data_IF_722051531882
#
_entry.id   IF_722051531882
#
_cell.length_a   1.000
_cell.length_b   1.000
_cell.length_c   1.000
_cell.angle_alpha   90.00
_cell.angle_beta   90.00
_cell.angle_gamma   90.00
#
_symmetry.space_group_name_H-M   'P 1'
#
loop_
_entity.id
_entity.type
_entity.pdbx_description
1 polymer ?
#
# COMPACT_ATOMS: atom_id res chain seq x y z
N UNK A 1 56.24 38.03 30.05
CA UNK A 1 55.42 36.54 28.90
C UNK A 1 54.92 36.32 29.39
N UNK A 2 53.65 35.82 28.98
CA UNK A 2 53.21 35.89 27.53
C UNK A 2 51.16 36.21 28.06
N UNK A 3 50.82 37.17 27.28
CA UNK A 3 49.95 36.87 26.94
C UNK A 3 49.35 35.28 25.78
N UNK A 4 48.34 34.70 25.83
CA UNK A 4 47.98 34.05 25.21
C UNK A 4 46.66 33.20 25.11
N UNK A 5 45.45 34.32 24.72
CA UNK A 5 44.09 33.91 24.56
C UNK A 5 44.26 32.67 23.72
N UNK A 6 43.59 31.70 23.86
CA UNK A 6 43.39 30.70 22.58
C UNK A 6 41.59 30.91 22.15
N UNK A 7 41.65 31.90 21.62
CA UNK A 7 40.50 31.76 20.86
C UNK A 7 40.32 30.62 19.51
N UNK A 8 39.73 29.97 20.24
CA UNK A 8 39.32 28.80 19.20
C UNK A 8 37.94 28.17 18.57
N UNK A 9 37.09 28.51 18.27
CA UNK A 9 35.57 27.84 17.42
C UNK A 9 34.44 27.52 18.24
N UNK A 10 34.03 28.85 18.47
CA UNK A 10 32.40 28.52 18.86
C UNK A 10 32.02 28.18 17.33
N UNK A 11 32.16 27.68 16.22
CA UNK A 11 31.98 27.77 14.95
C UNK A 11 31.02 26.40 14.48
N UNK A 12 29.61 26.99 14.70
CA UNK A 12 28.92 26.04 13.59
C UNK A 12 28.42 25.06 14.09
N UNK A 13 27.72 25.23 15.71
CA UNK A 13 26.32 24.03 15.85
C UNK A 13 25.41 24.51 14.88
N UNK A 14 24.90 24.24 13.54
CA UNK A 14 24.34 24.24 12.65
C UNK A 14 23.00 23.94 13.34
N UNK A 15 21.76 24.14 13.96
CA UNK A 15 20.85 23.27 14.50
C UNK A 15 20.58 23.18 13.84
N UNK A 16 20.40 21.61 13.72
CA UNK A 16 19.78 20.49 12.42
C UNK A 16 18.29 20.85 12.66
N UNK A 17 17.72 21.46 12.20
CA UNK A 17 16.35 21.56 12.28
C UNK A 17 15.61 20.18 12.15
N UNK A 18 15.11 19.39 13.26
CA UNK A 18 14.81 18.37 12.97
C UNK A 18 12.88 18.29 11.76
N UNK A 19 12.52 17.27 11.38
CA UNK A 19 11.43 17.62 10.17
C UNK A 19 10.12 17.73 10.87
N UNK A 20 10.18 17.97 12.29
CA UNK A 20 8.90 18.84 13.01
C UNK A 20 9.27 20.32 13.15
N UNK A 21 10.34 20.77 12.53
CA UNK A 21 10.56 22.16 12.57
C UNK A 21 10.82 23.23 11.37
N UNK A 22 10.52 22.21 10.42
CA UNK A 22 10.06 22.50 8.92
C UNK A 22 8.77 22.53 8.76
N UNK A 23 8.09 24.22 8.57
CA UNK A 23 6.69 24.45 8.46
C UNK A 23 6.49 23.47 7.46
N UNK A 24 4.97 23.19 8.28
CA UNK A 24 4.32 22.14 6.92
C UNK A 24 4.83 20.77 7.21
N UNK A 25 6.32 20.81 7.38
CA UNK A 25 7.19 19.23 7.60
C UNK A 25 5.74 18.06 8.25
N UNK A 26 5.72 18.56 9.50
CA UNK A 26 4.99 17.66 10.41
C UNK A 26 3.75 17.36 9.54
N UNK A 27 2.96 17.97 9.44
CA UNK A 27 1.76 17.95 8.45
C UNK A 27 1.84 16.72 7.09
N UNK A 28 2.93 17.01 6.51
CA UNK A 28 3.31 15.99 5.71
C UNK A 28 3.80 14.48 5.68
N UNK A 29 4.19 14.41 7.05
CA UNK A 29 4.54 13.55 7.53
C UNK A 29 3.34 12.59 8.32
N UNK A 30 2.32 13.79 8.52
CA UNK A 30 0.94 12.69 9.01
C UNK A 30 0.25 12.09 8.21
N UNK A 31 0.27 12.85 6.81
CA UNK A 31 -0.65 12.96 5.74
C UNK A 31 -0.07 11.43 5.06
N UNK A 32 1.47 11.07 5.08
CA UNK A 32 1.87 9.80 4.58
C UNK A 32 1.98 8.88 5.70
N UNK A 33 1.32 8.80 7.02
CA UNK A 33 1.19 7.64 7.74
C UNK A 33 -0.10 7.73 7.61
N UNK A 34 -0.88 8.20 7.53
CA UNK A 34 -2.47 8.16 7.43
C UNK A 34 -2.72 7.16 6.38
N UNK A 35 -2.18 7.58 4.76
CA UNK A 35 -1.90 6.90 4.07
C UNK A 35 -1.83 6.06 3.72
N UNK A 36 -0.45 4.89 4.64
CA UNK A 36 0.00 4.10 5.18
C UNK A 36 -0.97 3.33 6.12
N UNK A 37 -1.64 3.79 7.09
CA UNK A 37 -2.53 3.00 7.72
C UNK A 37 -3.63 2.56 7.07
N UNK A 38 -3.73 3.36 6.18
CA UNK A 38 -5.30 3.51 5.25
C UNK A 38 -4.99 2.14 4.43
N UNK A 39 -4.00 1.66 4.02
CA UNK A 39 -3.10 1.04 3.43
C UNK A 39 -3.16 -0.45 4.00
N UNK A 40 -2.58 -0.44 5.01
CA UNK A 40 -2.33 -1.39 5.89
C UNK A 40 -3.98 -2.09 6.35
N UNK A 41 -4.76 -0.87 6.68
CA UNK A 41 -6.37 -1.38 7.08
C UNK A 41 -6.83 -2.42 5.78
N UNK A 42 -7.00 -1.73 4.46
CA UNK A 42 -7.80 -2.10 3.47
C UNK A 42 -7.13 -3.29 3.00
N UNK A 43 -5.93 -3.44 3.46
CA UNK A 43 -5.05 -4.90 2.33
C UNK A 43 -5.56 -6.08 4.13
N UNK A 44 -5.66 -5.71 5.00
CA UNK A 44 -6.18 -6.85 5.87
C UNK A 44 -7.36 -7.08 6.03
N UNK A 45 -8.69 -6.03 5.60
CA UNK A 45 -9.96 -6.19 5.33
C UNK A 45 -9.43 -7.19 3.93
N UNK A 46 -8.99 -7.18 3.13
CA UNK A 46 -9.06 -7.74 1.64
C UNK A 46 -8.85 -9.17 2.12
N UNK A 47 -7.88 -9.72 3.23
CA UNK A 47 -7.11 -11.08 3.50
C UNK A 47 -8.59 -11.37 4.10
N UNK A 48 -8.95 -10.76 4.99
CA UNK A 48 -10.44 -11.26 5.66
C UNK A 48 -11.78 -11.61 4.70
N UNK A 49 -11.65 -11.13 3.59
CA UNK A 49 -12.64 -11.26 2.62
C UNK A 49 -12.69 -12.56 1.83
N UNK A 50 -10.69 -12.25 1.72
CA UNK A 50 -10.50 -13.29 1.00
C UNK A 50 -10.70 -15.28 1.22
N UNK A 51 -10.09 -14.82 2.51
CA UNK A 51 -10.86 -16.19 3.28
C UNK A 51 -11.80 -16.90 4.01
N UNK A 52 -12.73 -15.91 4.53
CA UNK A 52 -13.98 -16.23 4.06
C UNK A 52 -14.57 -17.02 2.27
N UNK A 53 -14.19 -15.85 1.38
CA UNK A 53 -14.58 -16.75 -0.45
C UNK A 53 -13.82 -18.15 -0.17
N UNK A 54 -12.93 -18.49 0.46
CA UNK A 54 -12.57 -20.13 0.81
C UNK A 54 -13.32 -20.91 1.39
N UNK A 55 -13.89 -20.64 2.72
CA UNK A 55 -15.26 -20.99 3.66
C UNK A 55 -16.28 -21.22 2.96
N UNK A 56 -16.71 -19.73 2.04
CA UNK A 56 -18.45 -19.62 2.09
C UNK A 56 -18.42 -19.84 0.70
N UNK A 57 -17.52 -19.75 -0.60
CA UNK A 57 -17.85 -19.37 -1.72
C UNK A 57 -18.75 -18.60 -2.32
N UNK A 58 -18.98 -17.44 -1.66
CA UNK A 58 -19.64 -16.59 -1.99
C UNK A 58 -18.90 -15.68 -2.91
N UNK A 59 -19.57 -15.17 -4.22
CA UNK A 59 -18.46 -14.83 -5.67
C UNK A 59 -18.89 -12.68 -4.69
N UNK A 60 -19.31 -12.58 -4.21
CA UNK A 60 -19.48 -10.78 -3.56
C UNK A 60 -17.83 -10.67 -2.51
N UNK A 61 -18.23 -11.61 -1.88
CA UNK A 61 -16.95 -11.35 -1.15
C UNK A 61 -15.45 -11.55 -1.89
N UNK A 62 -15.08 -11.94 -2.93
CA UNK A 62 -14.05 -12.30 -3.85
C UNK A 62 -13.89 -10.86 -4.46
N UNK A 63 -14.89 -10.33 -4.88
CA UNK A 63 -14.88 -9.06 -5.64
C UNK A 63 -14.54 -8.22 -4.83
N UNK A 64 -15.03 -8.06 -3.69
CA UNK A 64 -14.96 -7.36 -2.49
C UNK A 64 -13.60 -7.59 -1.87
N UNK A 65 -13.00 -8.16 -1.94
CA UNK A 65 -10.75 -8.99 -1.60
C UNK A 65 -10.58 -8.01 -2.85
N UNK A 66 -11.10 -8.43 -3.99
CA UNK A 66 -10.00 -7.60 -5.27
C UNK A 66 -10.10 -5.77 -5.06
N UNK A 67 -11.11 -5.61 -4.81
CA UNK A 67 -11.20 -4.00 -4.69
C UNK A 67 -10.57 -3.52 -3.76
N UNK A 68 -10.68 -3.88 -2.76
CA UNK A 68 -10.10 -3.82 -1.24
C UNK A 68 -8.22 -3.86 -1.53
N UNK A 69 -7.97 -4.79 -2.46
CA UNK A 69 -6.49 -5.46 -2.17
C UNK A 69 -5.84 -3.63 -3.47
N UNK A 70 -6.89 -3.89 -4.45
CA UNK A 70 -6.42 -2.91 -5.06
C UNK A 70 -6.10 -1.46 -4.97
N UNK A 71 -7.55 -0.82 -4.09
CA UNK A 71 -7.45 0.54 -2.99
C UNK A 71 -6.19 -0.11 -1.60
N UNK A 72 -5.89 -0.33 -1.15
CA UNK A 72 -4.81 -0.63 -0.44
C UNK A 72 -3.63 0.05 -0.86
N UNK A 73 -3.38 -0.72 -2.70
CA UNK A 73 -1.85 -0.34 -2.93
C UNK A 73 -2.01 0.77 -3.46
N UNK A 74 -3.01 1.63 -3.62
CA UNK A 74 -2.86 2.68 -4.33
C UNK A 74 -2.64 3.92 -3.12
N UNK A 75 -3.35 3.51 -1.84
CA UNK A 75 -2.99 4.24 -0.45
C UNK A 75 -1.39 4.18 -0.33
N UNK A 76 -1.23 2.98 -0.23
CA UNK A 76 0.54 2.55 -0.16
C UNK A 76 1.58 3.31 -1.17
N UNK A 77 1.20 3.01 -2.29
CA UNK A 77 1.88 4.34 -3.16
C UNK A 77 1.80 5.70 -3.27
N UNK A 78 0.52 6.06 -2.95
CA UNK A 78 0.13 7.69 -2.34
C UNK A 78 1.29 8.09 -0.96
N UNK A 79 1.05 6.84 0.03
CA UNK A 79 1.61 7.36 0.92
C UNK A 79 2.80 7.70 0.65
N UNK A 80 3.90 6.56 -0.08
CA UNK A 80 5.21 6.56 -0.25
C UNK A 80 5.55 8.14 -1.16
N UNK A 81 4.98 8.23 -2.29
CA UNK A 81 5.27 9.51 -2.80
C UNK A 81 5.23 10.60 -2.40
N UNK A 82 3.98 11.05 -1.28
CA UNK A 82 3.79 11.61 -0.52
C UNK A 82 5.32 12.22 0.25
N UNK A 83 5.56 10.63 1.07
CA UNK A 83 7.10 10.27 1.76
C UNK A 83 8.42 11.22 1.16
N UNK A 84 8.37 11.36 -0.46
CA UNK A 84 9.20 11.19 -1.20
C UNK A 84 9.42 12.97 -1.57
N UNK A 85 8.21 13.10 -1.29
CA UNK A 85 7.91 14.62 -1.88
C UNK A 85 8.67 15.36 -0.41
N UNK A 86 8.08 15.53 0.87
CA UNK A 86 8.93 15.97 1.98
C UNK A 86 10.38 15.49 2.22
N UNK A 87 10.70 14.43 1.42
CA UNK A 87 12.16 14.05 1.22
C UNK A 87 12.81 15.29 0.27
N UNK A 88 12.49 15.49 -0.37
CA UNK A 88 12.71 16.32 -1.27
C UNK A 88 12.84 17.67 -1.20
N UNK A 89 11.91 18.44 -0.83
CA UNK A 89 11.35 19.22 0.29
C UNK A 89 12.66 19.36 1.49
N UNK A 90 12.68 18.39 2.11
CA UNK A 90 13.93 18.77 3.11
C UNK A 90 15.10 18.77 2.54
N UNK A 91 15.68 17.91 1.82
CA UNK A 91 16.93 17.90 1.00
C UNK A 91 17.31 19.50 0.40
N UNK A 92 16.45 19.95 -0.38
CA UNK A 92 16.76 21.43 -0.74
C UNK A 92 16.75 22.28 0.49
N UNK A 93 16.24 22.17 1.40
CA UNK A 93 15.92 23.04 2.76
C UNK A 93 17.25 22.77 3.95
N UNK A 94 17.55 21.68 3.99
CA UNK A 94 18.23 21.82 5.54
C UNK A 94 19.69 20.82 5.13
N UNK A 95 20.18 19.69 4.14
CA UNK A 95 21.59 19.72 3.78
C UNK A 95 21.38 18.74 2.71
N UNK A 96 22.23 18.97 1.65
CA UNK A 96 22.27 17.73 0.32
C UNK A 96 22.96 16.62 0.63
N UNK A 97 23.50 16.70 1.90
CA UNK A 97 24.29 15.41 2.41
C UNK A 97 23.56 13.84 3.13
N UNK A 98 22.04 14.47 3.43
CA UNK A 98 21.23 13.57 4.10
C UNK A 98 20.47 12.77 2.79
N UNK A 99 20.88 12.61 1.42
CA UNK A 99 20.16 12.44 0.16
C UNK A 99 19.79 10.50 0.21
N UNK A 100 20.11 9.97 1.36
CA UNK A 100 19.76 8.46 0.93
C UNK A 100 18.30 7.95 1.25
N UNK A 101 17.87 8.35 0.18
CA UNK A 101 15.85 7.41 0.61
C UNK A 101 16.20 6.12 1.41
N UNK A 102 15.75 6.02 2.47
CA UNK A 102 15.90 5.04 3.24
C UNK A 102 15.18 3.48 2.88
N UNK A 103 15.69 2.20 3.02
CA UNK A 103 15.59 0.92 2.74
C UNK A 103 14.00 0.86 2.72
N UNK A 104 13.28 0.95 3.81
CA UNK A 104 11.83 0.98 3.92
C UNK A 104 11.00 1.82 2.87
N UNK A 105 11.47 2.77 1.95
CA UNK A 105 10.57 3.33 1.11
C UNK A 105 10.50 2.38 -0.03
N UNK A 106 12.18 1.71 -0.59
CA UNK A 106 12.03 0.72 -2.08
C UNK A 106 10.76 -0.50 -1.21
N UNK A 107 10.64 -0.89 0.02
CA UNK A 107 9.79 -2.07 0.27
C UNK A 107 8.52 -1.24 0.04
N UNK A 108 7.92 0.03 0.41
CA UNK A 108 6.51 0.07 0.47
C UNK A 108 5.87 0.16 -1.54
N UNK A 109 7.25 0.65 -2.02
CA UNK A 109 6.97 1.06 -3.55
C UNK A 109 6.78 -0.81 -4.00
N UNK A 110 7.61 -1.07 -3.87
CA UNK A 110 7.65 -2.57 -4.41
C UNK A 110 6.17 -3.67 -4.15
N UNK A 111 6.07 -3.71 -2.67
CA UNK A 111 4.65 -3.88 -2.40
C UNK A 111 3.41 -3.40 -2.41
N UNK A 112 3.54 -1.83 -2.67
CA UNK A 112 2.38 -1.38 -4.01
C UNK A 112 2.61 -2.01 -5.33
N UNK A 113 3.47 -2.37 -6.20
CA UNK A 113 3.56 -2.74 -7.10
C UNK A 113 2.84 -4.26 -7.47
N UNK A 114 3.39 -5.21 -6.42
CA UNK A 114 2.91 -6.50 -5.97
C UNK A 114 1.70 -6.73 -5.78
N UNK A 115 1.27 -6.36 -4.55
CA UNK A 115 -0.40 -5.72 -4.67
C UNK A 115 -1.16 -5.80 -5.81
N UNK A 116 -1.09 -4.62 -6.35
CA UNK A 116 -1.39 -4.41 -8.15
C UNK A 116 -1.78 -5.39 -9.01
N UNK A 117 -0.33 -5.84 -9.41
CA UNK A 117 0.05 -7.14 -10.06
C UNK A 117 -0.91 -8.60 -9.38
N UNK A 118 -0.79 -8.38 -7.96
CA UNK A 118 -1.95 -9.52 -7.21
C UNK A 118 -3.21 -8.93 -7.64
N UNK A 119 -3.83 -8.06 -7.33
CA UNK A 119 -5.69 -7.80 -7.72
C UNK A 119 -5.76 -8.00 -9.12
N UNK A 120 -4.92 -7.62 -10.04
CA UNK A 120 -5.14 -7.77 -11.89
C UNK A 120 -5.21 -9.38 -12.18
N UNK A 121 -4.15 -9.80 -11.58
CA UNK A 121 -4.18 -11.59 -11.89
C UNK A 121 -5.55 -12.18 -11.18
N UNK A 122 -5.73 -11.75 -9.83
CA UNK A 122 -6.89 -12.29 -9.33
C UNK A 122 -8.24 -12.00 -10.14
N UNK A 123 -8.62 -10.26 -10.38
CA UNK A 123 -9.58 -9.94 -11.04
C UNK A 123 -9.41 -10.64 -12.63
N UNK A 124 -8.15 -11.05 -13.58
CA UNK A 124 -8.55 -11.73 -14.37
C UNK A 124 -8.96 -13.16 -14.72
N UNK A 125 -8.23 -13.79 -13.30
CA UNK A 125 -8.61 -15.35 -13.08
C UNK A 125 -10.38 -15.36 -12.77
N UNK A 126 -11.05 -13.83 -11.98
CA UNK A 126 -12.21 -14.48 -11.92
C UNK A 126 -13.23 -14.33 -12.88
N UNK A 127 -12.82 -13.20 -14.34
CA UNK A 127 -13.61 -12.95 -14.87
C UNK A 127 -13.70 -14.43 -16.19
N UNK A 128 -12.39 -14.89 -16.40
CA UNK A 128 -12.09 -16.21 -16.72
C UNK A 128 -13.21 -17.38 -16.71
N UNK A 129 -13.05 -17.43 -14.84
CA UNK A 129 -14.31 -18.19 -14.53
C UNK A 129 -15.28 -18.01 -15.06
N UNK A 130 -15.62 -16.90 -14.78
CA UNK A 130 -17.58 -16.50 -14.85
C UNK A 130 -17.78 -16.80 -16.21
N UNK A 131 -16.61 -16.33 -17.18
CA UNK A 131 -17.06 -16.41 -18.96
C UNK A 131 -17.08 -18.04 -19.41
N UNK A 132 -16.08 -19.30 -18.67
CA UNK A 132 -16.20 -20.57 -18.76
C UNK A 132 -17.54 -21.65 -18.47
N UNK A 133 -18.23 -20.80 -17.21
CA UNK A 133 -19.54 -21.03 -17.09
C UNK A 133 -20.67 -20.66 -18.04
N UNK A 134 -20.26 -19.54 -18.62
CA UNK A 134 -21.33 -19.29 -19.74
C UNK A 134 -21.15 -20.22 -21.23
N UNK A 135 -20.02 -20.99 -21.12
CA UNK A 135 -19.81 -21.88 -22.14
C UNK A 135 -20.64 -23.31 -21.49
N UNK A 136 -20.26 -23.82 -20.55
CA UNK A 136 -20.31 -25.23 -20.44
C UNK A 136 -22.03 -25.56 -19.50
N UNK A 137 -23.00 -24.54 -19.93
CA UNK A 137 -24.17 -24.70 -19.35
C UNK A 137 -24.70 -24.82 -20.54
N UNK A 138 -24.72 -25.19 -21.62
CA UNK A 138 -25.41 -25.54 -22.76
C UNK A 138 -25.56 -27.15 -23.24
N UNK A 139 -24.46 -27.90 -22.18
CA UNK A 139 -24.33 -29.81 -22.47
C UNK A 139 -24.21 -30.40 -21.32
N UNK A 140 -25.49 -30.65 -20.94
CA UNK A 140 -25.41 -31.95 -19.76
C UNK A 140 -25.92 -31.09 -18.21
N UNK A 141 -27.27 -30.95 -18.38
CA UNK A 141 -27.66 -31.14 -17.23
C UNK A 141 -29.26 -31.56 -17.19
N UNK A 142 -29.52 -33.18 -17.70
CA UNK A 142 -30.45 -33.84 -17.39
C UNK A 142 -30.99 -33.79 -16.35
N UNK A 143 -32.20 -33.35 -15.66
CA UNK A 143 -32.83 -32.82 -14.94
C UNK A 143 -33.72 -34.34 -14.72
N UNK A 144 -33.75 -35.55 -15.26
CA UNK A 144 -34.66 -36.66 -15.26
C UNK A 144 -34.18 -37.34 -13.96
N UNK A 145 -33.33 -37.25 -12.90
CA UNK A 145 -33.33 -37.86 -11.78
C UNK A 145 -33.89 -37.39 -10.83
N UNK A 146 -34.19 -36.44 -10.74
CA UNK A 146 -34.70 -35.15 -9.10
C UNK A 146 -36.08 -35.95 -8.59
N UNK A 147 -37.07 -36.43 -9.77
CA UNK A 147 -38.49 -36.53 -9.28
C UNK A 147 -39.06 -37.65 -8.60
N UNK A 148 -38.27 -39.16 -8.70
CA UNK A 148 -38.57 -40.19 -8.62
C UNK A 148 -38.45 -40.48 -6.94
N UNK A 149 -37.53 -39.65 -5.86
CA UNK A 149 -37.46 -39.69 -4.31
C UNK A 149 -38.53 -39.06 -3.67
N UNK A 150 -39.27 -38.55 -4.08
CA UNK A 150 -40.98 -38.00 -3.76
C UNK A 150 -42.37 -37.83 -4.17
N UNK A 151 -42.16 -39.52 -4.02
CA UNK A 151 -43.76 -39.86 -4.37
C UNK A 151 -44.12 -41.34 -3.20
#
# INVERSE_FOLDING_TARGET
VSMLGSSENENGAENIKTVIEIEGGREWLFISRAFGAFGILLNFLSLIFHLLYMCIRYDCNRSASIYLLGASSLFILGGSIVFVALHKELATNLKPDLQSLGFPWIICILAGIVTIAASIVTAVSTIKKANQWDFEDDDDIDFSDVQMRRR
#
